data_IF_061704005365
#
_entry.id   IF_061704005365
#
_cell.length_a   1.000
_cell.length_b   1.000
_cell.length_c   1.000
_cell.angle_alpha   90.00
_cell.angle_beta   90.00
_cell.angle_gamma   90.00
#
_symmetry.space_group_name_H-M   'P 1'
#
loop_
_entity.id
_entity.type
_entity.pdbx_description
1 polymer ?
#
# COMPACT_ATOMS: atom_id res chain seq x y z
N UNK A 1 -37.32 -24.39 -10.47
CA UNK A 1 -38.32 -24.16 -10.12
C UNK A 1 -38.07 -23.32 -8.67
N UNK A 2 -37.71 -21.99 -8.72
CA UNK A 2 -37.29 -21.24 -7.42
C UNK A 2 -38.81 -21.17 -6.80
N UNK A 3 -39.34 -21.81 -5.36
CA UNK A 3 -40.30 -21.33 -4.94
C UNK A 3 -40.95 -19.80 -4.63
N UNK A 4 -41.86 -19.98 -5.22
CA UNK A 4 -42.33 -18.25 -5.18
C UNK A 4 -42.59 -17.65 -4.07
N UNK A 5 -42.77 -18.53 -2.84
CA UNK A 5 -42.75 -18.24 -1.42
C UNK A 5 -41.04 -17.50 -1.31
N UNK A 6 -40.06 -18.17 -1.28
CA UNK A 6 -38.81 -18.13 -1.34
C UNK A 6 -38.39 -16.35 -1.82
N UNK A 7 -38.70 -16.76 -2.74
CA UNK A 7 -38.66 -15.06 -4.03
C UNK A 7 -39.18 -14.09 -3.23
N UNK A 8 -40.74 -14.06 -2.63
CA UNK A 8 -41.45 -12.94 -1.89
C UNK A 8 -40.10 -12.80 -0.50
N UNK A 9 -40.36 -13.49 0.37
CA UNK A 9 -39.38 -13.25 1.54
C UNK A 9 -37.97 -12.66 0.56
N UNK A 10 -37.25 -13.02 0.19
CA UNK A 10 -36.08 -12.42 -0.47
C UNK A 10 -36.81 -11.01 -0.70
N UNK A 11 -37.50 -10.58 -1.73
CA UNK A 11 -37.93 -8.97 -2.17
C UNK A 11 -37.99 -8.34 -0.78
N UNK A 12 -39.36 -9.09 0.23
CA UNK A 12 -39.32 -8.14 1.47
C UNK A 12 -38.39 -8.03 2.34
N UNK A 13 -37.15 -9.08 2.82
CA UNK A 13 -35.96 -8.96 3.14
C UNK A 13 -35.36 -7.49 2.79
N UNK A 14 -35.13 -7.69 1.22
CA UNK A 14 -34.18 -6.50 0.67
C UNK A 14 -35.00 -5.16 0.81
N UNK A 15 -36.29 -4.90 0.91
CA UNK A 15 -36.90 -3.70 1.09
C UNK A 15 -36.37 -2.93 2.76
N UNK A 16 -36.64 -4.20 3.77
CA UNK A 16 -35.75 -3.93 5.24
C UNK A 16 -34.47 -3.39 5.03
N UNK A 17 -33.90 -3.06 3.99
CA UNK A 17 -32.58 -2.96 3.83
C UNK A 17 -31.63 -1.55 3.93
N UNK A 18 -33.13 -0.71 3.47
CA UNK A 18 -33.18 0.98 3.63
C UNK A 18 -33.10 1.21 5.18
N UNK A 19 -34.31 0.24 5.87
CA UNK A 19 -34.12 0.70 7.85
C UNK A 19 -33.21 0.75 8.08
N UNK A 20 -32.09 0.12 7.87
CA UNK A 20 -30.85 -0.71 8.33
C UNK A 20 -29.80 0.87 8.99
N UNK A 21 -30.41 1.89 8.12
CA UNK A 21 -29.37 3.09 8.95
C UNK A 21 -29.88 3.51 10.14
N UNK A 22 -31.12 3.58 9.96
CA UNK A 22 -32.04 3.49 11.26
C UNK A 22 -32.17 2.89 12.50
N UNK A 23 -32.11 1.86 12.46
CA UNK A 23 -31.92 0.56 12.63
C UNK A 23 -30.85 0.00 13.64
N UNK A 24 -29.64 0.48 13.01
CA UNK A 24 -28.04 0.30 13.60
C UNK A 24 -28.03 -0.94 14.12
N UNK A 25 -27.23 -1.43 15.56
CA UNK A 25 -27.02 -2.81 16.11
C UNK A 25 -28.17 -3.38 16.30
N UNK A 26 -28.91 -3.17 16.00
CA UNK A 26 -30.99 -3.36 15.98
C UNK A 26 -30.96 -4.76 15.08
N UNK A 27 -30.57 -4.40 14.02
CA UNK A 27 -30.96 -4.93 12.46
C UNK A 27 -29.63 -6.06 12.20
N UNK A 28 -29.35 -6.39 13.89
CA UNK A 28 -27.65 -7.77 13.61
C UNK A 28 -28.90 -9.15 13.34
N UNK A 29 -29.80 -9.23 14.06
CA UNK A 29 -29.94 -10.49 13.68
C UNK A 29 -31.39 -10.36 12.55
N UNK A 30 -31.43 -9.25 11.49
CA UNK A 30 -31.82 -9.74 10.37
C UNK A 30 -30.45 -9.94 9.78
N UNK A 31 -29.49 -8.90 9.74
CA UNK A 31 -28.76 -9.14 8.78
C UNK A 31 -27.92 -10.61 8.84
N UNK A 32 -27.83 -11.28 10.17
CA UNK A 32 -27.52 -12.42 10.26
C UNK A 32 -28.31 -13.66 9.87
N UNK A 33 -29.60 -13.31 9.48
CA UNK A 33 -30.70 -13.97 8.61
C UNK A 33 -30.47 -13.99 7.32
N UNK A 34 -30.26 -12.68 6.77
CA UNK A 34 -30.23 -12.61 5.37
C UNK A 34 -28.87 -13.20 4.56
N UNK A 35 -27.55 -12.80 5.35
CA UNK A 35 -26.32 -13.43 5.28
C UNK A 35 -26.20 -15.05 4.99
N UNK A 36 -27.17 -15.53 5.69
CA UNK A 36 -27.66 -17.15 5.60
C UNK A 36 -28.37 -17.40 4.47
N UNK A 37 -29.19 -16.84 4.37
CA UNK A 37 -30.25 -16.98 3.59
C UNK A 37 -29.84 -16.88 1.88
N UNK A 38 -28.69 -15.70 1.34
CA UNK A 38 -27.86 -15.23 0.36
C UNK A 38 -26.60 -16.51 0.18
N UNK A 39 -26.38 -16.96 1.36
CA UNK A 39 -25.32 -17.85 1.24
C UNK A 39 -25.29 -18.87 -0.16
N UNK A 40 -26.01 -19.18 -0.75
CA UNK A 40 -26.17 -20.16 -2.03
C UNK A 40 -25.59 -19.50 -2.98
N UNK A 41 -24.65 -19.91 -3.63
CA UNK A 41 -24.49 -18.51 -5.13
C UNK A 41 -25.18 -18.71 -5.82
N UNK A 42 -26.65 -19.44 -5.89
CA UNK A 42 -27.22 -19.04 -7.02
C UNK A 42 -28.20 -17.44 -6.93
N UNK A 43 -28.77 -17.64 -5.48
CA UNK A 43 -29.44 -16.70 -4.97
C UNK A 43 -28.40 -15.05 -4.61
N UNK A 44 -27.57 -15.56 -4.94
CA UNK A 44 -26.43 -13.89 -4.97
C UNK A 44 -26.88 -13.50 -6.38
N UNK A 45 -27.02 -14.77 -7.74
CA UNK A 45 -26.74 -14.12 -9.05
C UNK A 45 -28.26 -13.69 -9.04
N UNK A 46 -29.10 -14.10 -8.64
CA UNK A 46 -30.87 -13.73 -8.82
C UNK A 46 -31.03 -12.48 -8.68
N UNK A 47 -30.29 -12.03 -7.08
CA UNK A 47 -30.70 -10.78 -6.47
C UNK A 47 -29.48 -9.91 -7.23
N UNK A 48 -28.48 -10.01 -7.88
CA UNK A 48 -27.57 -9.26 -8.63
C UNK A 48 -28.41 -9.21 -10.23
N UNK A 49 -28.60 -10.11 -10.91
CA UNK A 49 -29.66 -9.68 -11.82
C UNK A 49 -31.17 -8.65 -11.68
N UNK A 50 -31.65 -9.04 -10.36
CA UNK A 50 -32.91 -7.56 -10.14
C UNK A 50 -32.18 -6.69 -9.46
N UNK A 51 -31.30 -6.16 -9.68
CA UNK A 51 -30.23 -4.53 -9.39
C UNK A 51 -29.77 -4.55 -8.00
N UNK A 52 -29.40 -5.69 -7.11
CA UNK A 52 -29.62 -5.29 -5.53
C UNK A 52 -28.01 -4.57 -5.46
N UNK A 53 -27.25 -4.71 -6.36
CA UNK A 53 -25.44 -4.61 -6.04
C UNK A 53 -25.73 -3.06 -6.20
N UNK A 54 -26.20 -2.22 -7.58
CA UNK A 54 -26.54 -1.10 -7.44
C UNK A 54 -26.93 -0.34 -6.41
N UNK A 55 -28.29 -0.68 -5.96
CA UNK A 55 -28.80 -0.70 -4.63
C UNK A 55 -28.33 -0.50 -3.75
N UNK A 56 -27.22 -1.55 -3.20
CA UNK A 56 -26.54 -1.42 -1.62
C UNK A 56 -25.18 -0.03 -2.11
N UNK A 57 -24.72 -0.12 -3.58
CA UNK A 57 -23.90 0.92 -3.70
C UNK A 57 -24.53 2.07 -3.49
N UNK A 58 -25.86 2.57 -3.36
CA UNK A 58 -25.94 3.75 -3.88
C UNK A 58 -26.66 3.80 -2.04
N UNK A 59 -27.30 2.79 -1.18
CA UNK A 59 -27.35 3.07 0.33
C UNK A 59 -26.06 3.59 1.10
N UNK A 60 -25.02 2.22 0.57
CA UNK A 60 -23.25 2.85 0.91
C UNK A 60 -23.00 4.14 1.09
N UNK A 61 -23.03 4.86 -0.64
CA UNK A 61 -23.04 6.42 -0.51
C UNK A 61 -23.79 7.17 0.19
N UNK A 62 -24.94 7.02 0.18
CA UNK A 62 -26.09 7.47 0.94
C UNK A 62 -25.37 7.59 2.89
N UNK A 63 -25.05 6.51 3.50
CA UNK A 63 -24.73 6.67 4.32
C UNK A 63 -23.83 7.33 4.65
N UNK A 64 -22.50 7.45 3.81
CA UNK A 64 -21.57 8.11 3.61
C UNK A 64 -21.63 9.74 3.84
N UNK A 65 -22.31 9.78 2.68
CA UNK A 65 -23.23 11.39 2.76
C UNK A 65 -23.31 11.94 4.19
N UNK A 66 -24.36 10.56 5.37
CA UNK A 66 -24.73 10.93 6.15
C UNK A 66 -23.42 11.59 7.51
N UNK A 67 -22.64 10.49 7.02
CA UNK A 67 -21.72 10.62 8.02
C UNK A 67 -20.87 12.22 7.88
N UNK A 68 -20.88 12.44 6.27
CA UNK A 68 -20.02 14.27 5.98
C UNK A 68 -21.07 14.90 6.41
N UNK A 69 -22.08 14.72 6.62
CA UNK A 69 -22.96 15.81 7.38
C UNK A 69 -22.35 15.72 8.77
N UNK A 70 -22.54 14.68 9.69
CA UNK A 70 -22.44 14.75 10.67
C UNK A 70 -21.04 15.10 11.16
N UNK A 71 -20.10 15.09 10.40
CA UNK A 71 -19.12 15.64 10.62
C UNK A 71 -18.88 17.20 10.49
N UNK A 72 -19.15 17.80 9.90
CA UNK A 72 -19.95 19.19 9.46
C UNK A 72 -20.53 19.77 10.91
N UNK A 73 -21.36 19.14 11.32
CA UNK A 73 -22.58 19.92 12.61
C UNK A 73 -22.06 19.01 13.35
N UNK A 74 -21.94 18.35 13.65
CA UNK A 74 -21.87 17.77 15.54
C UNK A 74 -19.98 17.40 15.52
N UNK A 75 -19.26 17.84 17.13
CA UNK A 75 -18.44 17.09 17.40
C UNK A 75 -18.45 16.15 18.19
N UNK A 76 -19.80 15.57 18.62
CA UNK A 76 -19.73 14.69 19.47
C UNK A 76 -19.56 12.94 18.41
N UNK A 77 -18.85 11.67 18.89
CA UNK A 77 -18.51 10.32 18.54
C UNK A 77 -19.44 10.09 18.86
N UNK A 78 -20.52 9.01 18.43
CA UNK A 78 -20.64 8.21 18.43
C UNK A 78 -20.30 6.83 18.10
N UNK A 79 -19.83 5.71 19.16
CA UNK A 79 -19.36 4.68 18.97
C UNK A 79 -19.67 3.84 18.24
N UNK A 80 -21.39 3.77 17.70
CA UNK A 80 -21.89 2.60 17.03
C UNK A 80 -21.88 3.27 15.80
N UNK A 81 -21.25 4.62 15.06
CA UNK A 81 -21.64 5.38 14.40
C UNK A 81 -20.96 4.33 13.17
N UNK A 82 -21.19 4.12 11.82
CA UNK A 82 -20.40 3.46 11.29
C UNK A 82 -21.19 1.66 11.09
N UNK A 83 -21.96 0.88 12.16
CA UNK A 83 -22.11 -0.29 11.89
C UNK A 83 -23.14 -0.95 11.07
N UNK A 84 -23.79 0.43 10.37
CA UNK A 84 -25.06 0.02 8.75
C UNK A 84 -24.01 0.12 7.71
N UNK A 85 -23.06 0.84 7.54
CA UNK A 85 -22.18 1.04 6.85
C UNK A 85 -21.14 0.30 6.58
N UNK A 86 -20.75 -0.47 7.47
CA UNK A 86 -19.67 -1.78 7.56
C UNK A 86 -20.48 -3.06 7.17
N UNK A 87 -21.95 -3.10 7.48
CA UNK A 87 -22.78 -4.51 7.24
C UNK A 87 -22.95 -4.44 6.10
N UNK A 88 -23.23 -3.09 5.30
CA UNK A 88 -23.95 -2.88 3.66
C UNK A 88 -22.91 -3.49 2.68
N UNK A 89 -21.21 -2.83 3.98
CA UNK A 89 -20.15 -2.85 2.62
C UNK A 89 -19.67 -4.63 2.45
N UNK A 90 -19.78 -5.27 3.96
CA UNK A 90 -19.72 -6.56 3.75
C UNK A 90 -20.56 -7.18 3.01
N UNK A 91 -22.11 -6.98 2.89
CA UNK A 91 -22.76 -7.87 2.04
C UNK A 91 -22.32 -7.35 1.11
N UNK A 92 -21.97 -6.48 0.23
CA UNK A 92 -21.42 -6.16 -0.92
C UNK A 92 -20.11 -6.67 -1.18
N UNK A 93 -18.95 -6.98 -0.25
CA UNK A 93 -18.19 -7.62 -0.88
C UNK A 93 -18.34 -9.24 -0.94
N UNK A 94 -19.21 -10.12 -0.30
CA UNK A 94 -19.99 -11.39 -0.05
C UNK A 94 -20.68 -11.48 -1.92
N UNK A 95 -21.10 -10.28 -2.28
CA UNK A 95 -21.88 -10.65 -3.85
C UNK A 95 -20.29 -10.18 -4.63
N UNK A 96 -19.78 -9.81 -4.56
CA UNK A 96 -18.68 -9.47 -5.24
C UNK A 96 -17.47 -11.11 -4.95
N UNK A 97 -17.47 -11.42 -4.49
CA UNK A 97 -16.87 -13.21 -4.31
C UNK A 97 -17.10 -13.80 -5.34
N UNK A 98 -18.65 -13.72 -6.12
CA UNK A 98 -18.77 -14.76 -6.96
C UNK A 98 -18.57 -14.56 -8.68
N UNK A 99 -17.59 -14.47 -8.77
CA UNK A 99 -17.03 -14.11 -10.46
C UNK A 99 -17.77 -13.90 -11.22
N UNK A 100 -18.49 -14.38 -10.89
CA UNK A 100 -19.71 -14.03 -12.74
C UNK A 100 -20.39 -12.44 -12.32
N UNK A 101 -20.60 -12.27 -11.10
CA UNK A 101 -21.11 -11.12 -10.80
C UNK A 101 -20.09 -10.28 -10.71
N UNK A 102 -19.12 -10.35 -10.68
CA UNK A 102 -17.34 -9.56 -10.05
C UNK A 102 -17.26 -8.94 -11.74
N UNK A 103 -17.07 -10.06 -12.62
CA UNK A 103 -17.13 -9.79 -14.15
C UNK A 103 -18.03 -8.56 -14.45
N UNK A 104 -19.18 -8.98 -14.38
CA UNK A 104 -20.63 -8.19 -14.78
C UNK A 104 -20.68 -6.43 -14.13
N UNK A 105 -20.32 -6.45 -13.11
CA UNK A 105 -20.53 -5.05 -12.22
C UNK A 105 -19.44 -4.32 -11.86
N UNK A 106 -17.89 -5.04 -11.89
CA UNK A 106 -16.62 -4.59 -12.05
C UNK A 106 -16.77 -2.72 -12.12
N UNK A 107 -17.00 -2.88 -13.70
CA UNK A 107 -16.69 -1.30 -13.91
C UNK A 107 -17.40 -0.56 -13.12
N UNK A 108 -18.91 -0.63 -12.59
CA UNK A 108 -19.58 -0.19 -12.10
C UNK A 108 -19.61 0.24 -10.42
N UNK A 109 -18.94 -0.64 -9.89
CA UNK A 109 -18.33 -0.56 -8.85
C UNK A 109 -17.40 0.20 -8.11
N UNK A 110 -16.24 -0.41 -8.59
CA UNK A 110 -15.09 0.48 -8.63
C UNK A 110 -14.95 1.92 -8.50
N UNK A 111 -16.06 2.46 -9.32
CA UNK A 111 -16.36 4.25 -9.04
C UNK A 111 -16.84 4.21 -7.81
N UNK A 112 -17.72 3.32 -7.51
CA UNK A 112 -18.71 3.42 -5.82
C UNK A 112 -17.96 3.22 -4.76
N UNK A 113 -16.85 2.32 -4.91
CA UNK A 113 -16.01 1.53 -3.70
C UNK A 113 -14.89 2.79 -3.74
N UNK A 114 -14.22 3.31 -4.55
CA UNK A 114 -13.26 4.03 -5.12
C UNK A 114 -13.53 5.60 -4.19
N UNK A 115 -14.48 5.75 -4.37
CA UNK A 115 -15.82 7.05 -3.70
C UNK A 115 -16.40 6.51 -2.45
N UNK A 116 -16.11 5.52 -1.99
CA UNK A 116 -16.77 5.53 -0.32
C UNK A 116 -15.40 5.39 0.05
N UNK A 117 -14.52 5.13 -0.19
CA UNK A 117 -13.16 4.79 0.46
C UNK A 117 -12.81 6.36 0.46
N UNK A 118 -12.58 7.08 -0.68
CA UNK A 118 -12.01 8.31 -0.27
C UNK A 118 -12.63 9.34 0.40
N UNK A 119 -13.78 9.13 0.56
CA UNK A 119 -15.04 9.77 1.56
C UNK A 119 -14.84 9.50 3.03
N UNK A 120 -14.41 7.93 3.47
CA UNK A 120 -14.39 7.81 4.41
C UNK A 120 -13.03 8.09 5.45
N UNK A 121 -12.08 8.36 4.26
CA UNK A 121 -10.81 8.58 4.64
C UNK A 121 -10.61 9.91 4.91
N UNK A 122 -11.29 10.67 4.64
CA UNK A 122 -11.73 12.33 5.40
C UNK A 122 -12.30 12.34 6.12
N UNK A 123 -13.01 11.59 7.03
CA UNK A 123 -13.52 11.81 8.17
C UNK A 123 -12.22 12.00 9.84
N UNK A 124 -12.26 12.85 10.27
CA UNK A 124 -11.31 13.11 11.40
C UNK A 124 -12.27 12.96 12.31
N UNK A 125 -13.28 14.14 12.97
CA UNK A 125 -14.35 13.49 14.04
C UNK A 125 -15.26 12.61 13.96
N UNK A 126 -15.82 12.24 12.80
CA UNK A 126 -16.51 10.81 13.00
C UNK A 126 -16.00 9.76 13.02
N UNK A 127 -14.71 9.42 12.97
CA UNK A 127 -13.68 8.29 12.83
C UNK A 127 -13.92 7.66 14.08
N UNK A 128 -14.63 6.56 13.78
CA UNK A 128 -15.12 5.20 14.95
C UNK A 128 -14.06 3.87 14.09
N UNK A 129 -13.63 3.10 14.87
CA UNK A 129 -13.48 1.76 14.82
C UNK A 129 -13.90 0.88 13.68
N UNK A 130 -15.38 1.05 13.55
CA UNK A 130 -16.05 0.24 12.62
C UNK A 130 -15.94 1.32 11.49
N UNK A 131 -15.71 2.29 11.43
CA UNK A 131 -15.63 3.10 10.20
C UNK A 131 -14.17 2.75 9.27
N UNK A 132 -13.31 2.55 10.40
CA UNK A 132 -11.49 1.68 9.79
C UNK A 132 -11.77 0.54 9.25
N UNK A 133 -12.47 -0.37 9.87
CA UNK A 133 -13.14 -1.77 9.51
C UNK A 133 -13.64 -1.47 8.14
N UNK A 134 -14.61 -0.53 7.87
CA UNK A 134 -15.14 -0.46 6.97
C UNK A 134 -14.34 -0.04 5.34
N UNK A 135 -13.33 1.11 5.73
CA UNK A 135 -12.44 1.58 4.96
C UNK A 135 -11.18 0.53 4.17
N UNK A 136 -10.94 -0.82 5.35
CA UNK A 136 -9.99 -1.92 4.91
C UNK A 136 -10.72 -2.52 3.76
N UNK A 137 -11.81 -3.15 4.41
CA UNK A 137 -12.88 -3.35 3.69
C UNK A 137 -12.90 -2.90 1.98
N UNK A 138 -13.00 -1.95 2.19
CA UNK A 138 -13.37 -0.99 0.95
C UNK A 138 -11.91 -1.09 0.04
N UNK A 139 -10.77 -0.92 0.82
CA UNK A 139 -9.38 -1.12 0.27
C UNK A 139 -9.23 -2.71 -0.39
N UNK A 140 -9.40 -3.65 0.12
CA UNK A 140 -9.17 -4.84 -0.04
C UNK A 140 -10.10 -4.78 -0.89
N UNK A 141 -11.38 -4.47 -1.31
CA UNK A 141 -12.26 -5.05 -2.28
C UNK A 141 -11.70 -4.06 -3.65
N UNK A 142 -11.34 -2.88 -3.65
CA UNK A 142 -10.49 -2.36 -4.29
C UNK A 142 -8.92 -2.85 -5.35
N UNK A 143 -8.59 -3.17 -4.27
CA UNK A 143 -7.30 -4.43 -4.76
C UNK A 143 -7.96 -5.48 -5.22
N UNK A 144 -8.48 -6.48 -4.57
CA UNK A 144 -9.22 -7.35 -5.60
C UNK A 144 -9.95 -7.36 -6.42
N UNK A 145 -10.20 -6.36 -6.95
CA UNK A 145 -11.09 -5.72 -8.35
C UNK A 145 -10.04 -5.25 -9.07
N UNK A 146 -8.94 -4.62 -8.99
CA UNK A 146 -8.02 -4.36 -9.72
C UNK A 146 -6.55 -5.09 -10.27
N UNK A 147 -6.61 -5.94 -9.28
CA UNK A 147 -5.51 -7.18 -9.37
C UNK A 147 -6.25 -8.13 -10.28
N UNK A 148 -5.31 -8.45 -11.48
CA UNK A 148 -5.92 -9.18 -12.41
C UNK A 148 -4.77 -8.38 -13.76
N UNK A 149 -5.42 -8.20 -14.45
CA UNK A 149 -4.43 -7.73 -16.28
C UNK A 149 -4.59 -6.22 -16.01
N UNK A 150 -3.10 -6.45 -16.81
CA UNK A 150 -2.90 -5.07 -17.10
C UNK A 150 -3.97 -3.95 -17.75
N UNK A 151 -4.69 -4.38 -18.46
CA UNK A 151 -5.95 -3.33 -19.13
C UNK A 151 -6.70 -3.31 -18.29
N UNK A 152 -7.06 -4.19 -17.18
CA UNK A 152 -8.10 -3.69 -15.74
C UNK A 152 -7.22 -2.61 -15.03
N UNK A 153 -5.87 -2.60 -14.59
CA UNK A 153 -5.58 -1.45 -14.29
C UNK A 153 -5.14 -0.35 -14.73
N UNK A 154 -5.51 -0.31 -16.29
CA UNK A 154 -5.30 0.72 -16.82
C UNK A 154 -6.54 1.58 -16.68
N UNK A 155 -7.56 0.62 -16.79
CA UNK A 155 -9.01 1.09 -16.56
C UNK A 155 -9.39 1.68 -15.39
N UNK A 156 -8.59 1.25 -14.20
CA UNK A 156 -8.43 1.68 -13.35
C UNK A 156 -8.00 3.15 -12.49
N UNK A 157 -7.02 2.83 -13.40
CA UNK A 157 -6.00 4.20 -13.30
C UNK A 157 -7.12 5.60 -14.16
N UNK A 158 -7.90 5.14 -15.31
CA UNK A 158 -8.64 6.04 -15.77
C UNK A 158 -9.63 6.83 -14.56
N UNK A 159 -9.84 5.57 -14.21
CA UNK A 159 -11.46 5.93 -13.28
C UNK A 159 -10.80 6.45 -11.89
N UNK A 160 -9.43 6.82 -11.97
CA UNK A 160 -8.80 7.42 -10.59
C UNK A 160 -8.70 8.95 -10.92
N UNK A 161 -8.58 9.27 -12.36
CA UNK A 161 -7.96 10.29 -12.48
C UNK A 161 -9.41 11.28 -12.84
N UNK A 162 -10.59 10.47 -13.70
CA UNK A 162 -11.78 10.85 -13.45
C UNK A 162 -12.65 11.48 -12.50
N UNK A 163 -12.37 10.39 -11.74
CA UNK A 163 -12.96 11.00 -10.33
C UNK A 163 -12.37 11.80 -9.37
N UNK A 164 -10.57 12.39 -9.71
CA UNK A 164 -9.81 13.04 -9.34
C UNK A 164 -10.43 14.51 -10.25
N UNK A 165 -10.90 14.43 -11.08
CA UNK A 165 -11.50 15.36 -11.91
C UNK A 165 -13.04 16.26 -11.44
N UNK A 166 -13.73 15.50 -10.63
CA UNK A 166 -14.88 15.23 -10.14
C UNK A 166 -14.73 16.43 -8.99
N UNK A 167 -14.02 16.68 -8.11
CA UNK A 167 -13.77 17.56 -6.92
C UNK A 167 -13.63 18.83 -7.39
N UNK A 168 -13.59 19.64 -6.22
CA UNK A 168 -13.03 21.05 -6.31
C UNK A 168 -11.80 20.95 -6.37
N UNK A 169 -11.26 22.18 -7.02
CA UNK A 169 -9.78 22.56 -7.15
C UNK A 169 -9.12 22.89 -5.50
N UNK A 170 -10.38 23.10 -4.77
CA UNK A 170 -10.04 23.70 -2.88
C UNK A 170 -9.70 22.90 -2.77
N UNK A 171 -10.06 21.55 -2.79
CA UNK A 171 -9.69 20.32 -1.70
C UNK A 171 -8.37 19.71 -2.28
N UNK A 172 -7.76 20.00 -1.87
CA UNK A 172 -6.06 19.69 -1.50
C UNK A 172 -6.28 17.99 -1.21
N UNK A 173 -7.01 17.82 -0.04
CA UNK A 173 -6.73 16.08 0.87
C UNK A 173 -7.02 15.15 -0.28
N UNK A 174 -8.56 15.27 -0.85
CA UNK A 174 -8.96 13.88 -1.67
C UNK A 174 -7.70 13.51 -2.63
N UNK A 175 -7.39 14.61 -3.78
CA UNK A 175 -6.58 14.39 -5.06
C UNK A 175 -5.15 13.76 -4.62
N UNK A 176 -4.45 14.09 -3.26
CA UNK A 176 -3.32 13.12 -2.70
C UNK A 176 -3.87 11.78 -2.90
N UNK A 177 -4.65 11.74 -1.97
CA UNK A 177 -5.08 9.90 -1.78
C UNK A 177 -5.11 9.06 -3.32
N UNK A 178 -5.72 10.03 -4.53
CA UNK A 178 -5.58 9.56 -5.66
C UNK A 178 -4.57 9.10 -6.09
N UNK A 179 -3.90 10.43 -6.11
CA UNK A 179 -2.30 10.42 -6.70
C UNK A 179 -1.65 9.25 -5.91
N UNK A 180 -1.49 9.54 -4.57
CA UNK A 180 -0.37 8.99 -3.92
C UNK A 180 -0.93 6.93 -4.63
N UNK A 181 -2.14 6.43 -4.77
CA UNK A 181 -2.25 5.11 -5.33
C UNK A 181 -1.89 4.60 -6.31
N UNK A 182 -2.18 6.52 -7.13
CA UNK A 182 -1.28 5.55 -8.77
C UNK A 182 0.10 5.50 -8.76
N UNK A 183 0.88 6.19 -7.73
CA UNK A 183 2.16 6.31 -7.57
C UNK A 183 2.10 4.92 -7.44
N UNK A 184 2.22 4.04 -6.25
CA UNK A 184 1.94 2.59 -6.00
C UNK A 184 2.20 1.84 -6.97
N UNK A 185 0.50 2.42 -7.46
CA UNK A 185 0.36 1.53 -9.34
C UNK A 185 1.30 1.01 -10.31
N UNK A 186 1.60 2.45 -10.49
CA UNK A 186 3.20 2.61 -11.42
C UNK A 186 5.07 1.87 -10.94
N UNK A 187 4.22 2.47 -9.71
CA UNK A 187 5.74 1.50 -9.40
C UNK A 187 5.26 1.74 -7.65
N UNK A 188 5.14 0.54 -7.25
CA UNK A 188 5.20 0.05 -6.09
C UNK A 188 6.64 0.25 -5.56
N UNK A 189 7.09 1.30 -4.37
CA UNK A 189 7.78 1.98 -3.80
C UNK A 189 7.64 0.55 -2.85
N UNK A 190 9.23 -0.37 -3.04
CA UNK A 190 9.28 -1.30 -1.92
C UNK A 190 9.89 -0.42 -1.20
N UNK A 191 8.92 -0.38 0.03
CA UNK A 191 9.37 0.63 1.26
C UNK A 191 10.67 0.04 1.33
N UNK A 192 11.80 1.29 1.49
CA UNK A 192 13.30 1.27 1.54
C UNK A 192 13.16 0.82 3.21
N UNK A 193 13.45 -0.42 3.81
CA UNK A 193 13.34 -0.49 5.12
C UNK A 193 13.90 0.44 5.74
N UNK A 194 13.48 1.32 6.69
CA UNK A 194 13.80 2.55 6.89
C UNK A 194 14.69 2.74 8.00
N UNK A 195 14.11 1.70 8.71
CA UNK A 195 14.63 0.74 9.96
C UNK A 195 15.02 -0.67 10.40
N UNK A 196 15.93 -1.17 10.43
CA UNK A 196 15.74 -2.65 10.32
C UNK A 196 16.92 -3.03 11.80
N UNK A 197 16.61 -3.92 12.42
CA UNK A 197 17.16 -4.37 13.58
C UNK A 197 18.61 -5.57 13.61
N UNK A 198 19.35 -5.50 13.99
CA UNK A 198 20.91 -6.58 13.88
C UNK A 198 21.45 -7.00 15.08
N UNK A 199 21.32 -8.21 15.48
CA UNK A 199 21.53 -8.98 16.56
C UNK A 199 23.17 -9.53 16.44
N UNK A 200 24.30 -9.19 17.15
CA UNK A 200 25.20 -9.95 17.01
C UNK A 200 25.91 -10.51 18.06
N UNK A 201 25.81 -11.91 17.58
CA UNK A 201 26.08 -13.34 18.30
C UNK A 201 27.61 -13.47 17.78
N UNK A 202 28.26 -14.35 18.92
CA UNK A 202 29.40 -15.11 18.72
C UNK A 202 29.29 -16.39 18.05
N UNK A 203 29.92 -16.83 17.25
CA UNK A 203 29.66 -18.42 16.90
C UNK A 203 30.03 -19.44 17.81
N UNK A 204 28.84 -20.09 18.53
CA UNK A 204 29.35 -21.13 19.94
C UNK A 204 29.93 -22.06 19.78
N UNK A 205 30.91 -22.51 18.75
CA UNK A 205 32.16 -23.15 18.67
C UNK A 205 33.21 -22.28 19.17
N UNK A 206 33.19 -20.96 18.71
CA UNK A 206 34.52 -20.14 19.00
C UNK A 206 33.96 -19.31 20.38
N UNK A 207 33.36 -18.83 21.29
CA UNK A 207 32.89 -18.33 22.08
C UNK A 207 34.26 -18.40 23.13
N UNK A 208 35.06 -19.58 23.28
CA UNK A 208 36.01 -19.35 24.39
C UNK A 208 37.23 -18.69 23.64
N UNK A 209 37.03 -18.46 22.77
CA UNK A 209 38.32 -17.79 21.54
C UNK A 209 38.04 -16.10 21.52
N UNK A 210 36.79 -15.46 21.51
CA UNK A 210 36.40 -14.37 21.11
C UNK A 210 36.07 -14.18 22.88
N UNK A 211 36.80 -12.98 23.17
CA UNK A 211 36.86 -12.13 24.20
C UNK A 211 35.91 -11.03 24.23
N UNK A 212 34.78 -10.51 25.24
CA UNK A 212 33.79 -9.36 25.37
C UNK A 212 32.79 -10.56 24.30
N UNK A 213 31.79 -9.12 25.07
CA UNK A 213 30.47 -9.19 24.81
C UNK A 213 29.20 -8.24 24.09
N UNK A 214 28.41 -8.51 23.23
CA UNK A 214 28.11 -7.11 23.05
C UNK A 214 27.16 -6.49 23.93
N UNK A 215 27.36 -5.38 23.95
CA UNK A 215 26.51 -4.94 25.53
C UNK A 215 25.60 -3.80 24.80
N UNK A 216 24.35 -4.44 23.98
CA UNK A 216 23.30 -3.86 22.99
C UNK A 216 22.11 -4.24 21.91
N UNK A 217 22.66 -5.64 22.26
CA UNK A 217 21.58 -6.35 21.49
C UNK A 217 20.21 -6.49 22.03
N UNK A 218 19.12 -6.30 20.65
CA UNK A 218 19.20 -5.55 19.07
C UNK A 218 19.69 -4.46 18.93
N UNK A 219 20.67 -3.84 17.98
CA UNK A 219 20.78 -2.68 17.51
C UNK A 219 20.41 -2.43 16.50
N UNK A 220 19.66 -0.56 15.97
CA UNK A 220 19.23 0.06 15.00
C UNK A 220 20.00 0.08 14.32
N UNK A 221 19.78 -0.17 12.86
CA UNK A 221 20.11 0.14 11.42
C UNK A 221 20.83 1.50 11.49
N UNK A 222 19.99 2.80 12.62
CA UNK A 222 20.65 4.03 12.45
C UNK A 222 21.59 4.28 13.29
N UNK A 223 21.96 3.31 13.97
CA UNK A 223 22.97 3.23 14.89
C UNK A 223 24.77 3.71 14.13
N UNK A 224 25.45 4.67 15.28
CA UNK A 224 26.52 4.56 14.70
C UNK A 224 27.34 3.33 14.39
N UNK A 225 28.02 2.67 13.33
CA UNK A 225 29.10 1.31 13.41
C UNK A 225 28.07 0.37 12.91
N UNK A 226 26.57 0.58 12.94
CA UNK A 226 25.49 -0.27 11.97
C UNK A 226 25.13 0.13 10.65
N UNK A 227 26.53 0.20 9.65
CA UNK A 227 26.81 0.77 8.59
C UNK A 227 27.11 1.86 8.13
N UNK A 228 27.83 2.03 6.93
CA UNK A 228 26.92 1.43 5.71
C UNK A 228 27.34 0.10 5.21
N UNK A 229 28.23 -0.30 5.69
CA UNK A 229 29.26 -1.11 5.16
C UNK A 229 29.15 -2.44 6.47
N UNK A 230 29.17 -3.83 5.78
CA UNK A 230 29.07 -4.84 6.61
C UNK A 230 30.95 -4.71 7.47
N UNK A 231 31.67 -3.84 7.15
CA UNK A 231 32.75 -3.61 7.74
C UNK A 231 32.36 -2.42 8.83
N UNK A 232 31.90 -1.63 8.73
CA UNK A 232 31.02 -0.90 10.18
C UNK A 232 30.99 -1.77 11.34
N UNK A 233 30.22 -3.37 10.96
CA UNK A 233 29.55 -3.77 12.03
C UNK A 233 30.99 -4.56 12.21
N UNK A 234 32.26 -5.36 11.38
CA UNK A 234 33.11 -5.67 12.23
C UNK A 234 33.61 -4.62 12.72
N UNK A 235 33.84 -3.44 12.42
CA UNK A 235 34.37 -2.39 13.62
C UNK A 235 34.50 -2.33 14.72
N UNK A 236 32.96 -2.32 14.69
CA UNK A 236 31.86 -1.93 15.70
C UNK A 236 32.46 -3.06 16.77
N UNK A 237 32.06 -4.42 16.69
CA UNK A 237 32.54 -5.87 16.86
C UNK A 237 33.48 -5.64 17.41
N UNK A 238 34.97 -5.22 16.87
CA UNK A 238 36.24 -5.44 17.21
C UNK A 238 36.48 -4.05 18.49
N UNK A 239 35.74 -2.52 18.26
CA UNK A 239 35.81 -2.25 19.17
C UNK A 239 35.41 -1.86 20.55
N UNK A 240 34.16 -2.73 20.50
CA UNK A 240 33.23 -3.30 21.49
C UNK A 240 33.80 -4.13 22.54
N UNK A 241 34.81 -5.35 22.01
CA UNK A 241 34.99 -6.44 22.41
C UNK A 241 36.53 -6.70 22.49
N UNK A 242 37.42 -5.47 22.75
CA UNK A 242 38.87 -5.09 22.61
C UNK A 242 39.45 -5.51 21.66
N UNK A 243 39.04 -6.13 20.57
CA UNK A 243 39.77 -6.84 19.43
C UNK A 243 40.92 -6.18 18.21
N UNK A 244 41.19 -5.57 19.17
CA UNK A 244 41.98 -4.66 18.23
C UNK A 244 43.10 -5.08 17.40
N UNK A 245 43.32 -5.87 17.27
CA UNK A 245 44.41 -6.60 16.16
C UNK A 245 43.94 -7.18 15.09
N UNK A 246 42.36 -7.31 15.05
CA UNK A 246 41.51 -7.76 14.32
C UNK A 246 40.88 -6.51 13.22
N UNK A 247 41.01 -5.11 13.89
CA UNK A 247 40.51 -4.09 13.66
C UNK A 247 41.25 -3.48 12.00
N UNK A 248 42.44 -4.10 12.02
CA UNK A 248 43.57 -3.29 10.90
C UNK A 248 43.47 -4.87 9.98
N UNK A 249 42.98 -5.65 10.14
CA UNK A 249 42.88 -7.48 9.38
C UNK A 249 41.76 -7.46 9.19
N UNK A 250 41.54 -7.10 8.09
CA UNK A 250 39.67 -7.68 7.32
C UNK A 250 39.59 -9.09 6.88
N UNK A 251 40.85 -9.84 7.01
CA UNK A 251 40.59 -11.09 6.81
C UNK A 251 40.68 -12.39 7.83
N UNK A 252 40.84 -11.54 9.17
CA UNK A 252 40.58 -12.17 10.28
C UNK A 252 39.10 -12.05 11.00
N UNK A 253 38.42 -12.29 10.62
CA UNK A 253 37.28 -12.19 10.97
C UNK A 253 36.22 -12.32 10.16
N UNK A 254 35.41 -13.57 10.12
CA UNK A 254 34.24 -13.56 8.85
C UNK A 254 32.98 -12.67 9.79
N UNK A 255 31.75 -12.55 9.13
CA UNK A 255 30.63 -12.40 9.56
C UNK A 255 29.38 -13.32 8.39
N UNK A 256 28.75 -13.67 9.12
CA UNK A 256 27.61 -15.20 9.02
C UNK A 256 26.32 -14.63 9.42
N UNK A 257 25.56 -14.13 8.08
CA UNK A 257 23.97 -14.27 8.33
C UNK A 257 23.37 -15.19 7.33
N UNK A 258 22.18 -16.16 8.09
CA UNK A 258 22.10 -17.05 7.44
C UNK A 258 22.79 -18.60 7.08
N UNK A 259 23.82 -18.72 8.15
CA UNK A 259 24.91 -19.56 7.58
C UNK A 259 25.96 -19.40 6.32
N UNK A 260 25.64 -17.82 5.49
CA UNK A 260 26.36 -17.41 5.00
C UNK A 260 27.44 -16.55 5.54
N UNK A 261 28.52 -16.80 4.30
CA UNK A 261 29.72 -15.77 4.68
C UNK A 261 29.69 -14.23 4.14
N UNK A 262 29.15 -13.36 4.43
CA UNK A 262 28.95 -12.09 3.89
C UNK A 262 30.39 -11.38 3.98
N UNK A 263 30.77 -10.84 2.64
CA UNK A 263 31.73 -9.77 2.04
C UNK A 263 31.77 -8.81 2.99
N UNK A 264 32.49 -8.31 3.76
CA UNK A 264 32.66 -7.10 4.53
C UNK A 264 32.19 -5.52 3.38
N UNK A 265 32.53 -5.78 2.25
CA UNK A 265 31.92 -3.86 1.23
C UNK A 265 30.91 -4.91 0.80
N UNK A 266 29.83 -5.33 1.16
CA UNK A 266 28.43 -5.39 0.73
C UNK A 266 27.72 -4.41 1.80
N UNK A 267 26.67 -3.57 1.19
CA UNK A 267 25.70 -2.81 2.40
C UNK A 267 25.01 -3.69 3.16
N UNK A 268 24.85 -3.40 4.13
CA UNK A 268 24.16 -4.02 5.56
C UNK A 268 23.02 -4.22 4.93
N UNK A 269 22.54 -3.16 4.61
CA UNK A 269 20.95 -2.94 3.63
C UNK A 269 20.50 -4.10 2.77
N UNK A 270 21.25 -3.82 1.71
CA UNK A 270 21.07 -5.32 0.96
C UNK A 270 21.41 -6.18 1.35
N UNK A 271 21.97 -7.39 2.06
CA UNK A 271 22.73 -8.17 2.95
C UNK A 271 21.12 -8.46 3.65
N UNK A 272 20.30 -7.67 4.66
CA UNK A 272 19.26 -7.67 4.56
C UNK A 272 18.17 -8.26 4.23
N UNK A 273 17.68 -7.56 3.17
CA UNK A 273 16.79 -7.40 1.98
C UNK A 273 16.96 -8.70 1.23
N UNK A 274 18.30 -9.19 0.65
CA UNK A 274 18.57 -10.14 -0.43
C UNK A 274 19.03 -11.49 0.23
N UNK A 275 19.65 -11.60 1.98
CA UNK A 275 19.43 -12.72 2.75
C UNK A 275 18.96 -13.26 3.74
N UNK A 276 18.57 -11.97 4.36
CA UNK A 276 17.77 -12.27 5.89
C UNK A 276 15.80 -12.64 5.74
N UNK A 277 15.57 -11.41 4.90
CA UNK A 277 14.46 -11.15 4.69
C UNK A 277 13.35 -12.18 3.88
N UNK A 278 14.07 -12.98 3.26
CA UNK A 278 13.23 -14.18 2.31
C UNK A 278 12.67 -15.35 3.38
N UNK A 279 13.69 -15.89 4.43
CA UNK A 279 13.46 -16.55 5.49
C UNK A 279 12.93 -16.27 7.25
N UNK A 280 13.06 -15.01 7.08
CA UNK A 280 13.19 -14.23 8.91
C UNK A 280 12.23 -12.65 8.82
N UNK A 281 11.39 -12.65 7.76
CA UNK A 281 10.55 -11.23 7.50
C UNK A 281 10.38 -10.53 9.02
N UNK A 282 10.86 -9.64 9.58
CA UNK A 282 10.07 -8.89 10.87
C UNK A 282 11.01 -9.62 12.03
N UNK A 283 11.70 -10.08 11.73
CA UNK A 283 12.81 -10.76 13.01
C UNK A 283 14.03 -9.70 12.88
N UNK A 284 15.11 -9.10 13.99
CA UNK A 284 16.12 -8.86 13.81
C UNK A 284 17.42 -9.60 12.96
N UNK A 285 18.03 -8.76 12.34
CA UNK A 285 18.85 -9.95 11.30
C UNK A 285 20.03 -10.12 12.30
N UNK A 286 20.27 -11.39 12.35
CA UNK A 286 21.30 -12.07 13.13
C UNK A 286 22.45 -12.35 12.72
N UNK A 287 23.61 -11.46 12.51
CA UNK A 287 25.05 -11.95 12.20
C UNK A 287 26.05 -12.58 13.50
N UNK A 288 26.14 -13.80 13.07
CA UNK A 288 27.13 -14.73 14.02
C UNK A 288 28.18 -13.94 13.56
N UNK A 289 29.50 -13.36 14.42
CA UNK A 289 31.01 -13.19 13.96
C UNK A 289 32.13 -14.16 14.45
N UNK A 290 33.12 -14.63 13.83
CA UNK A 290 33.96 -16.04 13.81
C UNK A 290 35.78 -15.24 13.35
N UNK A 291 36.19 -16.41 13.95
CA UNK A 291 37.58 -15.75 13.64
C UNK A 291 37.86 -16.91 12.26
N UNK A 292 38.72 -16.28 11.56
CA UNK A 292 39.14 -17.10 10.30
C UNK A 292 39.80 -17.98 10.40
N UNK A 293 40.09 -19.23 10.28
CA UNK A 293 40.95 -20.95 10.05
C UNK A 293 41.04 -21.50 11.74
N UNK A 294 40.46 -20.96 12.39
CA UNK A 294 40.50 -21.68 13.93
C UNK A 294 39.66 -22.95 13.54
N UNK A 295 38.63 -23.18 13.00
CA UNK A 295 37.93 -24.61 12.96
C UNK A 295 38.59 -25.25 11.22
N UNK A 296 39.73 -24.82 10.63
CA UNK A 296 39.60 -25.35 9.48
C UNK A 296 39.57 -24.54 8.23
N UNK A 297 39.03 -25.19 7.06
CA UNK A 297 38.37 -24.12 5.94
C UNK A 297 37.23 -23.79 6.04
N UNK A 298 36.26 -23.25 5.87
CA UNK A 298 35.11 -22.41 5.68
C UNK A 298 34.30 -23.53 4.58
N UNK A 299 33.29 -23.65 5.21
CA UNK A 299 32.29 -24.99 4.16
C UNK A 299 30.98 -24.03 3.63
N UNK A 300 31.07 -22.76 4.12
CA UNK A 300 30.29 -22.16 4.23
C UNK A 300 30.05 -21.38 3.13
N UNK A 301 28.74 -21.15 2.01
CA UNK A 301 28.62 -20.21 0.72
C UNK A 301 29.05 -18.81 1.00
N UNK A 302 30.54 -18.57 0.40
CA UNK A 302 30.87 -17.10 0.24
C UNK A 302 30.06 -16.01 -0.17
N UNK A 303 29.65 -15.09 -0.15
CA UNK A 303 29.05 -14.35 -0.60
C UNK A 303 29.79 -13.18 -0.98
N UNK A 304 30.46 -13.12 -2.42
CA UNK A 304 31.65 -12.12 -2.61
C UNK A 304 30.06 -10.60 -3.47
N UNK A 305 29.55 -10.92 -3.87
CA UNK A 305 28.43 -9.95 -4.49
C UNK A 305 26.97 -10.44 -4.73
N UNK A 306 26.28 -9.87 -4.00
CA UNK A 306 24.69 -10.13 -4.11
C UNK A 306 24.54 -9.78 -5.54
N UNK A 307 24.68 -10.71 -6.12
CA UNK A 307 24.52 -10.81 -7.88
C UNK A 307 23.13 -9.20 -7.61
N UNK A 308 23.76 -7.87 -8.35
CA UNK A 308 22.74 -7.34 -9.24
C UNK A 308 22.24 -7.95 -10.61
N UNK A 309 21.31 -8.71 -10.73
CA UNK A 309 20.14 -8.78 -11.33
C UNK A 309 19.65 -7.20 -11.41
N UNK A 310 20.25 -6.29 -11.12
CA UNK A 310 19.59 -4.82 -11.46
C UNK A 310 20.65 -3.91 -12.46
N UNK A 311 22.05 -4.73 -12.64
CA UNK A 311 22.66 -3.59 -13.11
C UNK A 311 22.53 -4.17 -15.16
N UNK A 312 21.51 -4.46 -15.43
CA UNK A 312 21.28 -4.43 -16.43
C UNK A 312 20.15 -3.22 -16.52
N UNK A 313 20.51 -2.14 -16.98
CA UNK A 313 20.10 -1.07 -17.22
C UNK A 313 18.45 -1.71 -17.46
N UNK A 314 17.65 -1.33 -16.84
CA UNK A 314 16.70 -2.20 -16.73
C UNK A 314 15.75 -0.98 -17.60
N UNK A 315 15.19 -1.05 -19.10
CA UNK A 315 14.28 0.32 -19.43
C UNK A 315 13.49 0.71 -18.89
N UNK A 316 13.78 2.27 -17.87
CA UNK A 316 13.27 3.21 -17.50
C UNK A 316 11.59 3.07 -18.29
N UNK A 317 11.52 3.16 -19.08
CA UNK A 317 10.48 3.12 -19.91
C UNK A 317 9.35 1.58 -19.64
N UNK A 318 10.17 0.23 -19.58
CA UNK A 318 9.21 -0.53 -19.55
C UNK A 318 9.07 -0.81 -17.65
N UNK A 319 9.72 -0.62 -16.55
CA UNK A 319 9.47 -0.28 -15.69
C UNK A 319 8.53 0.78 -15.41
N UNK A 320 8.18 1.90 -15.68
CA UNK A 320 7.32 2.81 -15.92
C UNK A 320 6.41 2.47 -16.49
N UNK A 321 5.76 1.73 -17.73
CA UNK A 321 5.12 1.90 -19.13
C UNK A 321 3.51 1.99 -18.29
N UNK A 322 3.33 1.66 -17.25
CA UNK A 322 2.03 1.69 -16.71
C UNK A 322 1.99 3.27 -16.51
N UNK A 323 2.44 4.28 -16.69
CA UNK A 323 2.81 5.59 -16.73
C UNK A 323 2.25 6.38 -17.59
N UNK A 324 2.14 5.12 -18.82
CA UNK A 324 1.68 6.07 -20.44
C UNK A 324 0.14 5.81 -20.59
N UNK A 325 -0.77 5.05 -19.37
CA UNK A 325 -2.06 5.44 -19.17
C UNK A 325 -2.73 7.36 -19.12
N UNK A 326 -1.54 7.31 -18.67
CA UNK A 326 -1.33 8.81 -17.83
C UNK A 326 -1.97 10.03 -19.24
N UNK A 327 -1.22 9.86 -20.21
CA UNK A 327 -1.82 10.29 -21.60
C UNK A 327 -2.75 10.14 -21.79
N UNK A 328 -3.20 8.87 -22.12
CA UNK A 328 -4.51 8.66 -22.39
C UNK A 328 -6.03 8.82 -21.84
N UNK A 329 -5.75 9.03 -20.66
CA UNK A 329 -6.99 9.30 -19.69
C UNK A 329 -7.35 10.73 -19.24
N UNK A 330 -6.36 11.60 -20.05
CA UNK A 330 -6.13 12.66 -19.60
C UNK A 330 -5.98 13.13 -18.20
N UNK A 331 -4.81 12.24 -17.91
CA UNK A 331 -4.30 12.36 -16.65
C UNK A 331 -3.39 13.69 -16.73
N UNK A 332 -2.73 13.41 -17.63
CA UNK A 332 -1.52 14.66 -17.12
C UNK A 332 -2.06 16.42 -17.23
N UNK A 333 -3.17 16.22 -17.75
CA UNK A 333 -4.31 17.50 -17.66
C UNK A 333 -4.73 17.87 -16.72
N UNK A 334 -5.46 16.77 -15.87
CA UNK A 334 -5.77 16.88 -14.72
C UNK A 334 -4.48 17.19 -13.71
N UNK A 335 -3.46 16.64 -13.95
CA UNK A 335 -2.29 17.07 -13.09
C UNK A 335 -1.58 18.22 -12.65
N UNK A 336 -1.62 18.93 -14.29
CA UNK A 336 -1.15 20.18 -14.78
C UNK A 336 -2.47 20.86 -14.27
N UNK A 337 -3.59 20.69 -14.24
CA UNK A 337 -4.39 21.84 -13.89
C UNK A 337 -4.86 21.65 -12.18
N UNK A 338 -4.31 20.84 -11.50
CA UNK A 338 -4.69 20.38 -9.79
C UNK A 338 -3.42 21.35 -9.74
N UNK A 339 -2.05 20.92 -10.17
CA UNK A 339 -0.83 22.03 -10.20
C UNK A 339 -0.72 23.51 -9.91
N UNK A 340 -1.75 23.94 -11.05
CA UNK A 340 -1.95 25.28 -11.39
C UNK A 340 -3.18 26.33 -10.25
N UNK A 341 -4.01 25.39 -9.70
CA UNK A 341 -4.85 25.49 -8.69
C UNK A 341 -4.16 25.44 -7.20
N UNK A 342 -2.40 25.34 -7.21
CA UNK A 342 -2.37 25.43 -5.51
C UNK A 342 -1.91 26.93 -5.44
N UNK A 343 -2.71 27.76 -4.81
CA UNK A 343 -1.84 28.94 -4.63
C UNK A 343 -1.69 29.18 -3.13
N UNK A 344 -1.56 28.30 -1.91
CA UNK A 344 -1.26 28.14 -0.89
C UNK A 344 -0.62 26.49 -0.67
N UNK A 345 0.91 27.06 -0.98
CA UNK A 345 2.16 26.00 -0.75
C UNK A 345 2.05 25.07 0.56
N UNK A 346 1.45 25.76 1.96
CA UNK A 346 1.51 25.38 2.80
C UNK A 346 0.50 24.47 2.92
N UNK A 347 -0.69 24.59 2.86
CA UNK A 347 -1.77 24.18 2.58
C UNK A 347 -1.98 22.55 1.40
N UNK A 348 -0.95 23.22 0.77
CA UNK A 348 -1.13 22.64 -0.38
C UNK A 348 0.04 21.43 -0.66
N UNK A 349 0.94 21.67 0.15
CA UNK A 349 2.30 20.85 0.00
C UNK A 349 2.23 19.19 -0.40
N UNK A 350 1.47 18.72 0.21
CA UNK A 350 1.42 17.36 0.38
C UNK A 350 1.38 17.11 -0.77
N UNK A 351 0.06 17.75 -1.81
CA UNK A 351 -0.33 17.55 -3.30
C UNK A 351 0.51 17.77 -3.86
N UNK A 352 1.30 19.29 -3.68
CA UNK A 352 2.26 19.76 -4.66
C UNK A 352 3.26 18.06 -4.25
N UNK A 353 3.88 17.64 -3.83
CA UNK A 353 4.78 16.33 -3.62
C UNK A 353 4.40 15.18 -4.17
N UNK A 354 3.15 15.12 -4.13
CA UNK A 354 2.79 13.63 -4.43
C UNK A 354 3.04 13.86 -6.05
N UNK A 355 2.22 15.33 -6.56
CA UNK A 355 2.25 15.68 -7.93
C UNK A 355 3.55 15.57 -8.87
N UNK A 356 4.38 16.15 -8.37
CA UNK A 356 5.96 16.19 -8.45
C UNK A 356 6.32 14.92 -8.84
N UNK A 357 6.21 13.72 -7.64
CA UNK A 357 6.70 12.09 -7.98
C UNK A 357 5.68 11.41 -8.83
N UNK A 358 5.05 11.65 -8.93
CA UNK A 358 3.93 11.45 -10.26
C UNK A 358 4.67 11.85 -11.73
N UNK A 359 4.63 13.04 -11.70
CA UNK A 359 5.58 13.77 -12.90
C UNK A 359 6.55 12.93 -13.02
N UNK A 360 7.48 12.35 -12.29
CA UNK A 360 8.73 12.32 -12.26
C UNK A 360 8.50 10.86 -12.80
N UNK A 361 7.56 9.98 -12.75
CA UNK A 361 7.65 8.88 -13.52
C UNK A 361 6.83 8.57 -14.69
N UNK A 362 6.18 9.83 -14.87
CA UNK A 362 5.18 9.79 -16.18
C UNK A 362 6.37 10.69 -17.35
N UNK A 363 7.18 11.58 -16.63
CA UNK A 363 8.66 12.07 -17.76
C UNK A 363 8.89 10.78 -18.24
N UNK A 364 9.46 9.23 -17.25
CA UNK A 364 10.32 8.27 -17.59
C UNK A 364 9.73 7.68 -19.09
N UNK A 365 8.46 7.93 -19.69
CA UNK A 365 7.38 6.99 -20.87
C UNK A 365 7.77 7.88 -22.03
N UNK A 366 7.82 7.35 -23.06
CA UNK A 366 8.35 8.19 -24.40
C UNK A 366 6.76 9.27 -24.94
N UNK A 367 5.95 8.36 -24.44
CA UNK A 367 4.65 8.83 -25.23
C UNK A 367 4.02 9.51 -24.07
N UNK A 368 4.21 10.15 -22.90
CA UNK A 368 3.96 11.02 -22.11
C UNK A 368 4.47 12.19 -22.32
N UNK A 369 6.41 12.03 -22.56
CA UNK A 369 6.83 13.37 -22.93
C UNK A 369 6.04 14.20 -24.13
N UNK A 370 5.97 13.25 -24.59
CA UNK A 370 5.43 13.93 -26.08
C UNK A 370 4.51 14.48 -26.17
N UNK A 371 3.36 14.11 -25.33
CA UNK A 371 2.44 14.34 -24.79
C UNK A 371 3.11 15.86 -23.95
N UNK A 372 3.47 15.94 -23.15
CA UNK A 372 3.94 17.19 -22.09
C UNK A 372 4.05 18.34 -22.82
N UNK A 373 5.12 18.05 -24.36
CA UNK A 373 5.76 19.02 -25.06
C UNK A 373 4.60 19.72 -26.12
N UNK A 374 3.35 19.37 -26.17
CA UNK A 374 2.56 19.55 -26.80
C UNK A 374 2.12 21.39 -26.70
N UNK A 375 2.13 22.34 -27.12
CA UNK A 375 2.04 23.88 -26.79
C UNK A 375 0.02 23.58 -26.35
N UNK A 376 -0.10 23.15 -26.57
CA UNK A 376 -1.52 22.84 -25.62
C UNK A 376 -1.84 22.59 -24.36
N UNK A 377 -0.83 21.57 -24.13
CA UNK A 377 -0.27 21.69 -22.48
C UNK A 377 -0.21 22.55 -21.31
N UNK A 378 0.36 23.53 -22.10
CA UNK A 378 1.13 24.88 -21.40
C UNK A 378 2.36 24.27 -20.58
N UNK A 379 2.49 23.06 -20.49
CA UNK A 379 3.34 22.34 -19.06
C UNK A 379 4.21 23.70 -18.10
N UNK A 380 4.85 24.31 -19.35
CA UNK A 380 6.26 25.05 -18.81
C UNK A 380 5.80 26.07 -18.00
N UNK A 381 4.51 26.97 -18.82
CA UNK A 381 4.36 27.76 -17.69
C UNK A 381 3.37 27.70 -16.53
N UNK A 382 2.85 26.58 -16.72
CA UNK A 382 2.43 26.42 -15.14
C UNK A 382 3.50 25.32 -14.12
N UNK A 383 4.20 24.95 -14.95
CA UNK A 383 5.50 24.42 -14.36
C UNK A 383 6.11 25.91 -13.36
N UNK A 384 6.54 26.80 -14.23
CA UNK A 384 7.27 27.62 -13.73
C UNK A 384 6.18 29.05 -12.87
N UNK A 385 5.30 28.79 -13.41
CA UNK A 385 3.78 29.80 -12.50
C UNK A 385 3.75 28.86 -11.02
N UNK A 386 4.21 27.75 -11.01
CA UNK A 386 3.81 27.55 -9.46
C UNK A 386 5.43 27.37 -8.91
N UNK A 387 5.84 27.52 -8.94
CA UNK A 387 7.86 28.08 -8.44
C UNK A 387 7.81 29.17 -8.14
N UNK A 388 7.26 30.46 -8.86
CA UNK A 388 7.08 31.88 -8.66
C UNK A 388 6.07 31.90 -7.21
#
# INVERSE_FOLDING_TARGET
YLDELSITVFCLSFSYLDELSIAGECAAEYLGLYQKLIKPPQWKVYLAARGVLPYIGNLITKEIANLLSLEEATLSTDLQQGYALKSLTGLLSSFVEVESIKRYFKSRLVGTVLNGYLCLRKLVVQRTKLIDETQDMLLEMLEDMTTGTESETKAFMAVCIETAKRYNLDDYRTPVFIFERLCSIIYPEENEVTEFFVTLEKDPQQEDFLQGRMPGNPYSSNEPGIGPLMRDIKNKICQDCDLVALLEDDSGMELLVNNKIISLDLPVAEVYKKVWCPTNEGEPMRIIYRMRGLLGDATEEFIESLDSTTDEEEDEEEVYKMAGVMAQCGGLECMLSRLSGIRDFKQGRHLLTVLLKLFSYCVKVKINRQQLVKPEMNTLNVMLGTLN
#
